data_IF_276285326262
#
_entry.id   IF_276285326262
#
_cell.length_a   1.000
_cell.length_b   1.000
_cell.length_c   1.000
_cell.angle_alpha   90.00
_cell.angle_beta   90.00
_cell.angle_gamma   90.00
#
_symmetry.space_group_name_H-M   'P 1'
#
loop_
_entity.id
_entity.type
_entity.pdbx_description
1 polymer ?
#
# COMPACT_ATOMS: atom_id res chain seq x y z
N UNK A 1 -11.44 -14.12 -3.28
CA UNK A 1 -11.56 -12.21 -4.56
C UNK A 1 -12.62 -12.04 -5.20
N UNK A 2 -13.40 -11.25 -5.08
CA UNK A 2 -14.45 -11.11 -5.36
C UNK A 2 -14.98 -10.29 -7.12
N UNK A 3 -15.92 -10.89 -7.80
CA UNK A 3 -16.21 -10.37 -9.36
C UNK A 3 -15.64 -8.59 -9.37
N UNK A 4 -15.88 -8.47 -8.01
CA UNK A 4 -15.89 -6.35 -7.91
C UNK A 4 -14.54 -5.97 -7.85
N UNK A 5 -13.70 -6.81 -6.63
CA UNK A 5 -12.07 -6.65 -6.59
C UNK A 5 -11.65 -7.20 -8.21
N UNK A 6 -11.83 -8.15 -9.15
CA UNK A 6 -11.24 -8.38 -10.09
C UNK A 6 -11.58 -6.34 -10.82
N UNK A 7 -13.24 -6.55 -11.29
CA UNK A 7 -13.20 -5.22 -12.34
C UNK A 7 -12.59 -4.35 -11.54
N UNK A 8 -12.83 -3.95 -10.10
CA UNK A 8 -11.67 -2.83 -10.13
C UNK A 8 -10.21 -3.10 -10.52
N UNK A 9 -9.56 -4.32 -10.45
CA UNK A 9 -8.29 -4.17 -10.88
C UNK A 9 -8.23 -3.73 -12.15
N UNK A 10 -9.18 -4.09 -13.13
CA UNK A 10 -9.61 -4.11 -14.41
C UNK A 10 -9.48 -2.34 -14.81
N UNK A 11 -9.87 -1.93 -14.04
CA UNK A 11 -10.14 -0.83 -14.06
C UNK A 11 -8.61 0.66 -13.55
N UNK A 12 -7.94 -0.02 -12.51
CA UNK A 12 -6.61 0.04 -12.34
C UNK A 12 -5.89 0.13 -12.86
N UNK A 13 -5.69 -0.72 -13.70
CA UNK A 13 -4.96 -1.49 -15.46
C UNK A 13 -5.21 -0.36 -16.15
N UNK A 14 -6.56 -0.41 -16.49
CA UNK A 14 -6.57 1.16 -17.29
C UNK A 14 -6.38 2.19 -17.42
N UNK A 15 -6.56 3.04 -16.15
CA UNK A 15 -6.20 3.78 -15.74
C UNK A 15 -4.25 4.16 -16.03
N UNK A 16 -3.96 3.08 -15.24
CA UNK A 16 -2.35 3.47 -15.65
C UNK A 16 -1.91 3.34 -16.56
N UNK A 17 -2.65 2.47 -17.55
CA UNK A 17 -2.22 2.40 -19.05
C UNK A 17 -2.21 3.66 -19.58
N UNK A 18 -3.50 4.46 -19.00
CA UNK A 18 -3.85 5.86 -19.94
C UNK A 18 -2.87 6.80 -18.92
N UNK A 19 -2.45 6.63 -18.14
CA UNK A 19 -1.76 7.92 -17.61
C UNK A 19 -0.02 7.15 -18.33
N UNK A 20 0.24 6.26 -18.51
CA UNK A 20 1.27 5.48 -19.61
C UNK A 20 2.01 6.24 -20.74
N UNK A 21 0.50 6.14 -21.60
CA UNK A 21 0.12 6.76 -22.65
C UNK A 21 0.36 8.46 -22.93
N UNK A 22 -0.49 9.41 -22.10
CA UNK A 22 -0.20 10.31 -21.50
C UNK A 22 1.46 11.17 -21.75
N UNK A 23 1.67 10.33 -20.46
CA UNK A 23 3.42 10.95 -20.17
C UNK A 23 4.57 10.62 -21.46
N UNK A 24 4.02 9.22 -22.69
CA UNK A 24 4.65 9.37 -23.85
C UNK A 24 4.70 10.30 -24.42
N UNK A 25 3.49 10.98 -24.54
CA UNK A 25 2.76 12.14 -25.63
C UNK A 25 3.54 13.39 -25.37
N UNK A 26 3.76 13.41 -23.69
CA UNK A 26 4.20 15.06 -23.19
C UNK A 26 5.99 14.52 -23.22
N UNK A 27 6.47 13.54 -23.46
CA UNK A 27 7.61 13.39 -23.72
C UNK A 27 8.19 13.39 -24.90
N UNK A 28 7.06 12.97 -25.73
CA UNK A 28 7.48 13.56 -27.41
C UNK A 28 7.18 14.90 -27.98
N UNK A 29 6.37 15.29 -27.11
CA UNK A 29 6.59 17.12 -27.21
C UNK A 29 7.09 17.46 -27.08
N UNK A 30 8.14 17.09 -26.54
CA UNK A 30 8.96 17.70 -25.55
C UNK A 30 8.93 18.34 -23.77
N UNK A 31 7.80 18.31 -23.28
CA UNK A 31 6.91 19.03 -22.73
C UNK A 31 7.34 18.29 -21.46
N UNK A 32 8.58 18.52 -21.10
CA UNK A 32 9.54 16.90 -19.84
C UNK A 32 9.21 17.75 -18.41
N UNK A 33 8.50 19.19 -18.08
CA UNK A 33 8.02 19.67 -17.01
C UNK A 33 6.91 18.78 -16.42
N UNK A 34 6.15 18.92 -17.26
CA UNK A 34 4.53 18.59 -17.32
C UNK A 34 4.84 17.12 -17.27
N UNK A 35 5.58 16.28 -18.25
CA UNK A 35 5.71 15.05 -18.10
C UNK A 35 6.28 14.27 -16.67
N UNK A 36 6.91 15.28 -16.11
CA UNK A 36 7.65 14.73 -15.03
C UNK A 36 6.99 15.03 -13.74
N UNK A 37 6.05 16.24 -13.41
CA UNK A 37 5.22 16.11 -12.78
C UNK A 37 4.13 15.23 -12.61
N UNK A 38 3.81 14.36 -13.60
CA UNK A 38 2.41 13.74 -13.76
C UNK A 38 3.41 12.35 -13.47
N UNK A 39 4.59 12.04 -13.56
CA UNK A 39 5.37 10.87 -13.19
C UNK A 39 5.38 11.06 -11.50
N UNK A 40 5.53 12.02 -11.21
CA UNK A 40 5.66 12.37 -9.67
C UNK A 40 4.93 11.61 -8.95
N UNK A 41 3.62 12.73 -9.76
CA UNK A 41 2.41 12.12 -8.92
C UNK A 41 1.50 10.72 -8.52
N UNK A 42 1.98 10.04 -9.40
CA UNK A 42 2.29 8.48 -9.80
C UNK A 42 3.20 7.71 -9.03
N UNK A 43 4.29 8.35 -8.87
CA UNK A 43 5.28 7.74 -7.82
C UNK A 43 4.79 8.14 -6.24
N UNK A 44 4.30 8.73 -6.11
CA UNK A 44 4.07 9.49 -4.82
C UNK A 44 2.80 8.56 -4.28
N UNK A 45 1.57 8.37 -5.24
CA UNK A 45 0.89 7.22 -5.01
C UNK A 45 0.85 5.98 -5.09
N UNK A 46 1.91 5.52 -5.33
CA UNK A 46 2.76 4.14 -5.40
C UNK A 46 3.13 4.03 -3.87
N UNK A 47 4.26 4.53 -3.18
CA UNK A 47 4.82 4.90 -2.49
C UNK A 47 3.74 5.35 -1.17
N UNK A 48 2.81 5.60 -0.91
CA UNK A 48 1.99 6.26 -0.27
C UNK A 48 0.81 4.72 0.28
N UNK A 49 1.00 3.96 -1.11
CA UNK A 49 0.36 3.05 -1.19
C UNK A 49 0.80 1.65 -0.25
N UNK A 50 2.15 1.82 -0.61
CA UNK A 50 3.04 0.73 -0.37
C UNK A 50 3.52 0.81 1.15
N UNK A 51 3.85 2.34 1.61
CA UNK A 51 3.56 2.74 3.13
C UNK A 51 2.43 2.00 3.78
N UNK A 52 1.21 2.18 3.37
CA UNK A 52 -0.35 1.97 3.59
C UNK A 52 -0.30 0.45 3.95
N UNK A 53 0.11 -0.45 3.32
CA UNK A 53 0.26 -1.77 3.34
C UNK A 53 0.97 -2.17 4.24
N UNK A 54 2.45 -1.66 4.36
CA UNK A 54 3.76 -1.92 5.01
C UNK A 54 3.53 -1.80 6.45
N UNK A 55 2.40 -0.87 7.00
CA UNK A 55 1.44 -0.67 8.31
C UNK A 55 0.54 -1.29 8.38
N UNK A 56 -0.09 -2.05 7.79
CA UNK A 56 -1.17 -2.98 7.71
C UNK A 56 -0.29 -4.25 8.41
N UNK A 57 0.57 -5.08 7.73
CA UNK A 57 1.70 -5.85 7.92
C UNK A 57 1.92 -6.13 9.12
N UNK A 58 2.78 -5.09 9.68
CA UNK A 58 3.10 -4.80 11.16
C UNK A 58 1.94 -5.20 12.06
N UNK A 59 0.78 -4.30 11.86
CA UNK A 59 -0.43 -4.36 12.59
C UNK A 59 -0.63 -5.68 13.10
N UNK A 60 -0.89 -6.63 11.83
CA UNK A 60 -1.20 -8.22 11.77
C UNK A 60 -0.22 -8.93 12.61
N UNK A 61 0.87 -8.76 12.87
CA UNK A 61 2.04 -9.39 13.56
C UNK A 61 1.80 -8.77 15.00
N UNK A 62 1.89 -7.76 15.14
CA UNK A 62 1.65 -7.31 16.73
C UNK A 62 0.41 -7.78 17.21
N UNK A 63 -0.16 -7.92 16.25
CA UNK A 63 -1.87 -8.87 16.88
C UNK A 63 -1.64 -9.96 17.17
N UNK A 64 -0.87 -10.68 16.55
CA UNK A 64 -0.24 -11.92 16.44
C UNK A 64 0.63 -12.52 17.77
N UNK A 65 1.55 -11.37 18.10
CA UNK A 65 2.54 -11.69 19.39
C UNK A 65 1.55 -11.16 20.27
N UNK A 66 0.95 -10.22 20.23
CA UNK A 66 -0.19 -10.03 21.82
C UNK A 66 -0.80 -11.23 22.06
N UNK A 67 -1.37 -12.24 20.63
CA UNK A 67 -2.33 -13.25 20.95
C UNK A 67 -1.72 -14.73 21.35
N UNK A 68 0.06 -14.48 21.36
CA UNK A 68 0.74 -15.91 21.20
C UNK A 68 1.30 -15.92 23.08
N UNK A 69 1.22 -14.51 23.67
CA UNK A 69 1.68 -14.39 24.82
C UNK A 69 0.73 -15.13 25.51
N UNK A 70 1.26 -15.75 26.75
CA UNK A 70 0.62 -16.48 27.77
C UNK A 70 0.27 -15.53 28.82
N UNK A 71 -0.77 -15.50 29.22
CA UNK A 71 -1.26 -14.89 30.61
C UNK A 71 -0.04 -14.92 31.66
N UNK A 72 -0.24 -13.36 32.03
CA UNK A 72 0.36 -13.36 33.09
C UNK A 72 0.29 -14.06 34.50
N UNK A 73 1.30 -14.94 34.60
CA UNK A 73 1.25 -16.32 35.21
C UNK A 73 0.58 -15.53 36.78
N UNK A 74 -0.57 -16.31 37.41
CA UNK A 74 -0.97 -15.98 38.81
C UNK A 74 0.05 -16.81 39.47
N UNK A 75 0.74 -16.35 39.85
CA UNK A 75 1.87 -17.37 41.17
C UNK A 75 1.55 -16.25 42.73
N UNK A 76 0.45 -17.06 43.22
CA UNK A 76 0.50 -16.50 44.53
C UNK A 76 1.34 -16.02 45.28
N UNK A 77 1.67 -14.59 46.00
CA UNK A 77 2.59 -14.27 47.13
C UNK A 77 3.02 -15.53 47.99
N UNK A 78 4.08 -15.95 47.79
CA UNK A 78 4.72 -17.20 49.37
C UNK A 78 4.03 -16.36 50.44
N UNK A 79 3.53 -17.51 51.11
CA UNK A 79 2.98 -17.46 52.36
C UNK A 79 4.45 -17.52 53.53
N UNK A 80 3.84 -16.47 54.51
CA UNK A 80 4.54 -16.03 55.33
C UNK A 80 6.00 -17.04 56.21
#
# INVERSE_FOLDING_TARGET
>A
MSEVDCLILDAKQAILHEQHRRFQELQREGKWVEAMQQFQTTMSCASDLLNESLGLLERVIETQRLKSQPPPSSAPPPAP
#
